data_IF_398919121903
#
_entry.id   IF_398919121903
#
_cell.length_a   1.000
_cell.length_b   1.000
_cell.length_c   1.000
_cell.angle_alpha   90.00
_cell.angle_beta   90.00
_cell.angle_gamma   90.00
#
_symmetry.space_group_name_H-M   'P 1'
#
loop_
_entity.id
_entity.type
_entity.pdbx_description
1 polymer ?
#
# COMPACT_ATOMS: atom_id res chain seq x y z
N UNK A 1 1.39 -11.68 10.57
CA UNK A 1 2.30 -11.29 9.34
C UNK A 1 1.01 -11.50 8.40
N UNK A 2 0.10 -12.20 8.13
CA UNK A 2 -0.92 -12.94 6.48
C UNK A 2 -1.76 -11.75 7.00
N UNK A 3 -2.27 -11.45 8.17
CA UNK A 3 -3.63 -10.59 8.32
C UNK A 3 -2.73 -8.83 8.15
N UNK A 4 -2.22 -9.00 8.56
CA UNK A 4 -1.94 -7.35 8.17
C UNK A 4 -1.11 -6.90 6.72
N UNK A 5 -0.72 -7.80 6.21
CA UNK A 5 -0.70 -8.03 4.15
C UNK A 5 -2.36 -7.42 3.97
N UNK A 6 -3.15 -8.50 4.52
CA UNK A 6 -4.28 -8.22 3.66
C UNK A 6 -5.21 -7.31 4.15
N UNK A 7 -4.62 -6.41 5.53
CA UNK A 7 -5.36 -5.49 6.06
C UNK A 7 -4.81 -4.66 5.26
N UNK A 8 -3.45 -3.98 4.87
CA UNK A 8 -3.26 -3.63 4.18
C UNK A 8 -4.10 -3.19 2.52
N UNK A 9 -4.04 -4.38 2.31
CA UNK A 9 -4.17 -5.04 0.76
C UNK A 9 -5.73 -3.95 0.54
N UNK A 10 -6.86 -4.80 1.61
CA UNK A 10 -8.14 -4.18 1.59
C UNK A 10 -8.17 -2.93 1.94
N UNK A 11 -7.91 -1.75 2.82
CA UNK A 11 -7.75 -0.49 2.74
C UNK A 11 -7.18 -0.07 1.34
N UNK A 12 -6.32 -0.17 0.44
CA UNK A 12 -6.33 -0.06 -0.55
C UNK A 12 -7.48 -0.30 -1.65
N UNK A 13 -7.60 -1.60 -1.83
CA UNK A 13 -9.25 -1.25 -2.38
C UNK A 13 -9.95 -0.52 -2.21
N UNK A 14 -10.47 -0.54 -1.10
CA UNK A 14 -11.26 0.55 -0.70
C UNK A 14 -11.22 2.08 -0.78
N UNK A 15 -10.08 2.29 -0.73
CA UNK A 15 -9.51 3.74 -1.19
C UNK A 15 -9.86 4.02 -2.70
N UNK A 16 -9.13 3.21 -3.68
CA UNK A 16 -9.26 3.23 -4.84
C UNK A 16 -10.67 2.59 -5.39
N UNK A 17 -11.39 2.19 -4.70
CA UNK A 17 -13.08 1.98 -5.09
C UNK A 17 -14.25 3.33 -4.81
N UNK A 18 -13.33 3.71 -3.58
CA UNK A 18 -14.32 5.02 -3.41
C UNK A 18 -13.42 6.04 -4.12
N UNK A 19 -12.32 6.59 -4.62
CA UNK A 19 -11.98 7.17 -5.84
C UNK A 19 -13.07 7.07 -7.28
N UNK A 20 -12.81 5.75 -7.71
CA UNK A 20 -13.53 5.32 -8.34
C UNK A 20 -14.86 5.54 -8.13
N UNK A 21 -15.65 5.65 -7.29
CA UNK A 21 -17.40 6.16 -7.45
C UNK A 21 -16.96 7.83 -7.15
N UNK A 22 -16.37 8.48 -6.59
CA UNK A 22 -16.25 9.74 -6.52
C UNK A 22 -15.94 10.60 -7.61
N UNK A 23 -15.11 9.86 -8.84
CA UNK A 23 -14.22 10.80 -9.90
C UNK A 23 -14.62 9.95 -10.99
N UNK A 24 -15.51 9.19 -11.05
CA UNK A 24 -16.29 8.75 -11.99
C UNK A 24 -16.68 9.50 -13.18
N UNK A 25 -16.08 9.87 -14.11
CA UNK A 25 -16.01 10.63 -15.47
C UNK A 25 -15.55 12.06 -15.43
N UNK A 26 -14.49 12.41 -14.35
CA UNK A 26 -13.45 13.47 -14.91
C UNK A 26 -12.39 13.02 -14.93
N UNK A 27 -11.59 13.61 -16.23
CA UNK A 27 -10.05 13.49 -16.29
C UNK A 27 -9.30 13.38 -14.32
N UNK A 28 -9.64 13.92 -13.80
CA UNK A 28 -8.91 13.65 -13.10
C UNK A 28 -8.51 12.74 -12.12
N UNK A 29 -9.46 11.46 -12.51
CA UNK A 29 -9.42 9.60 -11.97
C UNK A 29 -8.10 9.38 -12.69
N UNK A 30 -7.51 9.78 -13.94
CA UNK A 30 -5.77 9.15 -14.33
C UNK A 30 -4.78 9.88 -13.46
N UNK A 31 -5.19 11.21 -12.81
CA UNK A 31 -4.23 12.01 -11.57
C UNK A 31 -4.12 11.22 -10.54
N UNK A 32 -5.50 11.05 -9.79
CA UNK A 32 -5.76 10.30 -8.83
C UNK A 32 -5.01 8.71 -8.57
N UNK A 33 -5.83 7.92 -9.70
CA UNK A 33 -4.92 6.88 -9.87
C UNK A 33 -3.60 6.57 -9.70
N UNK A 34 -2.89 7.71 -10.70
CA UNK A 34 -1.80 7.50 -10.82
C UNK A 34 -0.76 8.11 -9.57
N UNK A 35 -0.99 8.77 -8.57
CA UNK A 35 -1.04 9.29 -7.20
C UNK A 35 -1.21 7.94 -5.99
N UNK A 36 -2.23 7.78 -6.06
CA UNK A 36 -2.48 6.49 -5.78
C UNK A 36 -1.49 5.25 -5.71
N UNK A 37 -1.46 5.16 -6.69
CA UNK A 37 -0.34 4.09 -7.38
C UNK A 37 1.16 4.21 -6.73
N UNK A 38 1.61 5.36 -7.18
CA UNK A 38 2.65 5.83 -6.50
C UNK A 38 3.35 5.39 -4.95
N UNK A 39 2.07 6.16 -4.09
CA UNK A 39 1.71 6.32 -2.75
C UNK A 39 2.11 4.52 -2.12
N UNK A 40 1.28 4.13 -2.99
CA UNK A 40 1.09 2.52 -2.68
C UNK A 40 2.53 1.86 -3.05
N UNK A 41 3.06 2.01 -3.98
CA UNK A 41 4.52 1.38 -4.28
C UNK A 41 5.52 2.27 -3.29
N UNK A 42 5.28 3.04 -2.37
CA UNK A 42 6.24 3.81 -1.60
C UNK A 42 6.00 3.26 -0.28
N UNK A 43 4.65 3.12 0.45
CA UNK A 43 4.28 2.83 1.50
C UNK A 43 4.68 0.86 1.49
N UNK A 44 4.08 0.36 0.54
CA UNK A 44 4.47 -1.06 0.45
C UNK A 44 5.83 -1.50 0.53
N UNK A 45 6.70 -0.72 -0.16
CA UNK A 45 8.06 -0.94 -0.16
C UNK A 45 9.09 -0.85 1.26
N UNK A 46 8.23 0.91 1.74
CA UNK A 46 8.71 0.96 3.05
C UNK A 46 8.48 -0.07 4.28
N UNK A 47 7.13 -0.55 4.36
CA UNK A 47 6.61 -2.06 4.67
C UNK A 47 7.75 -2.85 4.29
N UNK A 48 7.68 -3.28 3.46
CA UNK A 48 8.97 -4.38 3.48
C UNK A 48 9.89 -4.58 3.85
N UNK A 49 10.59 -3.32 3.75
CA UNK A 49 11.67 -3.07 3.98
C UNK A 49 11.82 -2.96 5.96
N UNK A 50 10.94 -2.41 6.36
CA UNK A 50 10.79 -2.55 8.11
C UNK A 50 10.60 -4.38 8.32
N UNK A 51 9.56 -4.98 7.36
CA UNK A 51 9.89 -6.30 7.63
C UNK A 51 11.03 -7.29 7.53
N UNK A 52 12.16 -6.71 6.83
CA UNK A 52 13.14 -7.31 6.69
C UNK A 52 14.14 -7.00 7.63
N UNK A 53 13.94 -5.53 7.97
CA UNK A 53 15.01 -5.22 9.60
C UNK A 53 14.44 -5.91 10.36
N UNK A 54 12.57 -6.38 11.06
CA UNK A 54 12.63 -7.22 11.92
C UNK A 54 13.30 -8.45 11.72
N UNK A 55 13.44 -8.82 10.93
CA UNK A 55 13.86 -10.52 10.40
C UNK A 55 15.19 -10.62 10.92
N UNK A 56 15.93 -9.40 10.56
CA UNK A 56 17.34 -9.41 10.74
C UNK A 56 17.87 -9.43 12.49
N UNK A 57 17.11 -8.98 12.93
CA UNK A 57 17.77 -8.72 14.30
C UNK A 57 17.37 -10.20 15.42
N UNK A 58 16.70 -10.72 14.65
CA UNK A 58 16.43 -12.43 15.41
C UNK A 58 17.44 -12.96 14.56
N UNK A 59 18.68 -12.47 14.00
CA UNK A 59 19.44 -13.25 13.79
C UNK A 59 21.24 -12.79 13.87
N UNK A 60 21.26 -11.88 14.58
CA UNK A 60 22.07 -11.27 15.13
C UNK A 60 22.19 -11.81 16.66
N UNK A 61 21.68 -12.74 17.20
CA UNK A 61 21.59 -13.00 18.71
C UNK A 61 22.49 -14.08 18.48
N UNK A 62 23.53 -14.43 18.11
CA UNK A 62 24.59 -15.60 18.26
C UNK A 62 25.66 -15.40 18.43
#
# INVERSE_FOLDING_TARGET
>A
MKKLILINAIVWVTIVLVGACLFKGSENWNYLFGTILVAFSIVNGLMTNQMRKDKKECAGLK
#
